data_IF_309026661638
#
_entry.id   IF_309026661638
#
_cell.length_a   1.000
_cell.length_b   1.000
_cell.length_c   1.000
_cell.angle_alpha   90.00
_cell.angle_beta   90.00
_cell.angle_gamma   90.00
#
_symmetry.space_group_name_H-M   'P 1'
#
loop_
_entity.id
_entity.type
_entity.pdbx_description
1 polymer ?
#
# COMPACT_ATOMS: atom_id res chain seq x y z
N UNK A 1 40.37 1.95 11.09
CA UNK A 1 39.58 2.31 12.02
C UNK A 1 38.42 2.18 10.81
N UNK A 2 37.89 1.87 10.27
CA UNK A 2 36.77 1.83 9.12
C UNK A 2 35.49 2.86 9.26
N UNK A 3 35.27 4.35 8.77
CA UNK A 3 34.44 5.22 9.30
C UNK A 3 33.18 4.35 8.72
N UNK A 4 32.49 4.08 10.15
CA UNK A 4 31.05 3.34 10.04
C UNK A 4 30.60 4.79 9.25
N UNK A 5 29.72 4.29 8.07
CA UNK A 5 29.10 5.48 6.69
C UNK A 5 28.09 6.16 8.00
N UNK A 6 28.53 7.61 7.60
CA UNK A 6 27.04 8.56 8.63
C UNK A 6 26.13 7.77 9.23
N UNK A 7 25.42 7.62 8.18
CA UNK A 7 23.53 6.53 7.83
C UNK A 7 23.74 4.94 9.18
N UNK A 8 24.87 4.69 8.85
CA UNK A 8 24.62 3.56 9.72
C UNK A 8 25.26 3.80 11.69
N UNK A 9 25.66 4.97 11.72
CA UNK A 9 25.84 5.81 12.92
C UNK A 9 24.68 5.99 13.82
N UNK A 10 23.83 7.14 12.16
CA UNK A 10 22.25 7.07 12.72
C UNK A 10 21.57 6.41 12.70
N UNK A 11 22.14 4.53 12.54
CA UNK A 11 20.93 3.49 12.69
C UNK A 11 19.99 3.02 11.42
N UNK A 12 20.68 3.74 10.22
CA UNK A 12 20.41 3.55 8.78
C UNK A 12 20.86 2.28 8.25
N UNK A 13 21.02 1.58 8.05
CA UNK A 13 20.95 -0.08 7.31
C UNK A 13 21.04 0.46 5.63
N UNK A 14 21.08 1.24 4.99
CA UNK A 14 21.11 1.18 3.81
C UNK A 14 21.52 0.20 2.93
N UNK A 15 22.89 -0.98 2.99
CA UNK A 15 22.76 -2.25 2.05
C UNK A 15 21.84 -3.50 2.69
N UNK A 16 21.38 -3.33 3.69
CA UNK A 16 19.88 -3.95 4.32
C UNK A 16 19.18 -3.84 3.17
N UNK A 17 18.83 -2.63 3.22
CA UNK A 17 17.31 -2.04 2.12
C UNK A 17 17.65 -2.52 0.93
N UNK A 18 18.75 -2.40 0.23
CA UNK A 18 19.45 -2.81 -1.03
C UNK A 18 18.80 -4.30 -1.36
N UNK A 19 19.16 -4.89 -0.19
CA UNK A 19 19.42 -7.04 0.04
C UNK A 19 18.26 -6.77 0.23
N UNK A 20 17.16 -6.62 0.85
CA UNK A 20 15.48 -6.92 1.01
C UNK A 20 14.94 -6.13 -0.12
N UNK A 21 14.89 -5.11 -0.71
CA UNK A 21 14.53 -4.94 -2.08
C UNK A 21 14.84 -5.66 -3.46
N UNK A 22 16.22 -6.21 -3.47
CA UNK A 22 16.54 -7.69 -4.07
C UNK A 22 15.68 -8.73 -4.14
N UNK A 23 15.31 -9.46 -2.49
CA UNK A 23 14.86 -10.47 -2.63
C UNK A 23 13.30 -10.20 -3.05
N UNK A 24 12.69 -9.35 -2.82
CA UNK A 24 11.20 -8.93 -3.15
C UNK A 24 10.63 -8.54 -4.71
N UNK A 25 11.78 -8.51 -4.97
CA UNK A 25 11.46 -8.53 -7.14
C UNK A 25 10.60 -9.16 -7.26
N UNK A 26 10.36 -10.47 -7.10
CA UNK A 26 9.67 -11.51 -8.10
C UNK A 26 8.03 -11.57 -7.19
N UNK A 27 7.57 -10.93 -5.80
CA UNK A 27 6.85 -10.75 -5.71
C UNK A 27 5.47 -9.30 -5.89
N UNK A 28 6.49 -8.66 -6.11
CA UNK A 28 5.83 -7.78 -7.05
C UNK A 28 5.65 -7.22 -8.32
N UNK A 29 6.85 -7.95 -9.15
CA UNK A 29 6.94 -8.31 -10.54
C UNK A 29 5.48 -9.25 -10.61
N UNK A 30 4.51 -10.51 -9.63
CA UNK A 30 3.75 -10.74 -9.51
C UNK A 30 2.68 -9.70 -10.07
N UNK A 31 2.53 -8.65 -9.15
CA UNK A 31 1.44 -7.55 -9.21
C UNK A 31 1.54 -6.92 -10.79
N UNK A 32 2.73 -7.51 -11.65
CA UNK A 32 2.48 -6.24 -12.82
C UNK A 32 1.64 -6.84 -13.90
N UNK A 33 1.43 -5.96 -15.06
CA UNK A 33 1.20 -6.45 -16.28
C UNK A 33 1.60 -5.45 -17.31
N UNK A 34 0.94 -5.62 -18.35
CA UNK A 34 1.29 -5.10 -19.36
C UNK A 34 1.43 -3.35 -19.70
N UNK A 35 0.81 -2.72 -18.60
CA UNK A 35 1.00 -1.07 -18.22
C UNK A 35 2.24 -0.63 -17.19
N UNK A 36 3.10 -1.78 -16.33
CA UNK A 36 4.23 -1.34 -15.59
C UNK A 36 5.39 -1.38 -16.43
N UNK A 37 5.51 0.08 -16.64
CA UNK A 37 7.22 0.00 -17.64
C UNK A 37 8.31 -0.26 -16.43
N UNK A 38 9.23 -0.74 -16.76
CA UNK A 38 10.88 -0.56 -16.05
C UNK A 38 10.95 -1.57 -14.68
N UNK A 39 11.64 -1.43 -13.97
CA UNK A 39 11.75 -2.80 -12.86
C UNK A 39 11.63 -1.67 -11.66
N UNK A 40 11.30 -2.45 -10.57
CA UNK A 40 11.54 -2.03 -9.19
C UNK A 40 12.27 -1.78 -9.03
N UNK A 41 13.03 -0.68 -7.93
CA UNK A 41 14.13 0.17 -7.79
C UNK A 41 14.79 1.28 -8.19
N UNK A 42 14.24 1.53 -9.63
CA UNK A 42 14.59 3.10 -10.02
C UNK A 42 14.42 3.81 -9.20
N UNK A 43 14.73 5.14 -9.73
CA UNK A 43 13.65 6.26 -8.68
C UNK A 43 12.29 7.23 -8.67
N UNK A 44 11.15 5.93 -9.36
CA UNK A 44 10.02 6.19 -9.53
C UNK A 44 9.47 4.90 -10.33
N UNK A 45 8.08 4.54 -9.55
CA UNK A 45 7.44 3.47 -10.68
C UNK A 45 6.57 4.27 -11.67
N UNK A 46 6.68 3.00 -13.20
CA UNK A 46 6.41 3.93 -14.25
C UNK A 46 4.96 2.86 -14.68
N UNK A 47 3.72 3.84 -15.10
CA UNK A 47 2.51 3.07 -15.67
C UNK A 47 2.28 3.89 -16.69
N UNK A 48 2.19 3.34 -18.12
CA UNK A 48 1.46 3.39 -18.93
C UNK A 48 0.06 3.06 -18.85
N UNK A 49 -0.56 4.73 -18.79
CA UNK A 49 -1.98 4.85 -19.34
C UNK A 49 -2.38 4.41 -20.49
N UNK A 50 -3.62 3.33 -20.55
CA UNK A 50 -3.86 3.56 -21.69
C UNK A 50 -5.38 2.82 -21.02
N UNK A 51 -6.53 4.03 -21.47
CA UNK A 51 -7.87 4.34 -21.25
C UNK A 51 -8.60 3.95 -22.20
N UNK A 52 -8.39 3.13 -23.03
CA UNK A 52 -9.38 2.49 -24.41
C UNK A 52 -11.02 2.15 -23.40
N UNK A 53 -11.75 2.61 -23.88
CA UNK A 53 -12.75 2.64 -24.19
C UNK A 53 -13.52 3.77 -22.96
N UNK A 54 -12.64 4.50 -22.36
CA UNK A 54 -13.22 5.40 -21.80
C UNK A 54 -13.05 6.61 -22.31
N UNK A 55 -14.57 7.50 -22.03
CA UNK A 55 -14.48 9.13 -23.10
C UNK A 55 -13.63 9.52 -22.16
N UNK A 56 -13.71 10.57 -20.66
CA UNK A 56 -13.14 11.57 -20.55
C UNK A 56 -12.79 10.43 -19.02
N UNK A 57 -11.39 10.33 -19.13
CA UNK A 57 -10.67 9.26 -18.16
C UNK A 57 -10.49 10.43 -16.65
N UNK A 58 -10.87 10.07 -15.70
CA UNK A 58 -10.48 11.00 -14.42
C UNK A 58 -9.47 10.14 -13.20
N UNK A 59 -8.22 10.40 -12.89
CA UNK A 59 -7.93 9.73 -12.17
C UNK A 59 -8.39 10.16 -10.96
N UNK A 60 -7.98 9.07 -9.68
CA UNK A 60 -8.73 9.24 -8.68
C UNK A 60 -7.28 8.73 -7.44
N UNK A 61 -7.25 9.43 -6.22
CA UNK A 61 -6.35 8.81 -5.64
C UNK A 61 -6.67 8.86 -4.18
N UNK A 62 -6.17 7.56 -3.34
CA UNK A 62 -6.31 7.68 -1.51
C UNK A 62 -5.18 7.61 -1.06
N UNK A 63 -4.73 8.11 0.31
CA UNK A 63 -3.69 7.87 1.20
C UNK A 63 -4.20 7.45 2.76
N UNK A 64 -4.16 6.20 2.69
CA UNK A 64 -4.24 5.55 4.11
C UNK A 64 -3.55 5.06 4.83
N UNK A 65 -3.51 4.61 5.54
CA UNK A 65 -2.66 3.92 6.83
C UNK A 65 -3.91 2.17 7.49
N UNK A 66 -2.86 1.71 8.76
CA UNK A 66 -3.66 0.75 8.77
C UNK A 66 -4.01 1.27 10.38
N UNK A 67 -3.27 2.43 10.83
CA UNK A 67 -3.90 3.00 12.17
C UNK A 67 -3.28 1.71 13.51
N UNK A 68 -4.27 1.66 14.44
CA UNK A 68 -3.68 1.15 15.71
C UNK A 68 -3.93 -0.60 15.80
N UNK A 69 -4.67 -1.23 14.85
CA UNK A 69 -4.20 -2.14 14.58
C UNK A 69 -2.73 -2.56 14.46
N UNK A 70 -2.10 -1.95 13.93
CA UNK A 70 -0.63 -2.21 14.42
C UNK A 70 -0.23 -2.93 15.67
N UNK A 71 -0.72 -2.54 16.67
CA UNK A 71 -0.61 -2.82 17.97
C UNK A 71 -0.71 -4.41 18.09
N UNK A 72 -2.10 -4.85 17.13
CA UNK A 72 -2.05 -6.35 17.77
C UNK A 72 -1.00 -7.18 16.56
N UNK A 73 -0.73 -6.89 15.39
CA UNK A 73 0.38 -7.38 14.60
C UNK A 73 1.62 -7.60 15.14
N UNK A 74 2.25 -6.44 15.81
CA UNK A 74 3.20 -6.96 16.63
C UNK A 74 3.12 -7.67 18.17
N UNK A 75 1.94 -7.73 19.03
CA UNK A 75 1.36 -8.49 19.66
C UNK A 75 1.76 -9.84 19.55
N UNK A 76 1.07 -10.15 18.06
CA UNK A 76 1.00 -11.11 17.52
C UNK A 76 1.83 -11.81 16.75
N UNK A 77 3.15 -10.90 16.34
CA UNK A 77 4.55 -11.06 15.12
C UNK A 77 3.89 -11.63 13.93
N UNK A 78 2.67 -11.11 13.47
CA UNK A 78 2.36 -11.39 12.46
C UNK A 78 1.63 -10.18 11.31
N UNK A 79 2.74 -10.11 9.90
CA UNK A 79 2.62 -8.81 9.88
C UNK A 79 2.04 -8.66 8.26
N UNK A 80 1.61 -10.33 7.29
CA UNK A 80 1.52 -9.80 6.54
C UNK A 80 -0.12 -9.79 6.23
N UNK A 81 -0.54 -10.02 7.14
CA UNK A 81 -2.10 -9.03 7.33
C UNK A 81 -2.40 -7.45 7.31
N UNK A 82 -1.89 -7.23 8.04
CA UNK A 82 -2.05 -5.67 7.55
C UNK A 82 -1.32 -5.05 6.67
N UNK A 83 -0.28 -5.63 5.89
CA UNK A 83 -0.19 -5.48 4.51
C UNK A 83 -1.40 -5.21 3.72
N UNK A 84 -2.19 -6.22 3.39
CA UNK A 84 -2.90 -6.56 2.82
C UNK A 84 -4.43 -5.71 3.10
N UNK A 85 -4.21 -5.23 4.56
CA UNK A 85 -5.13 -4.48 5.22
C UNK A 85 -5.13 -3.23 4.80
N UNK A 86 -3.98 -2.67 4.38
CA UNK A 86 -3.57 -1.54 4.13
C UNK A 86 -4.16 -1.20 2.46
N UNK A 87 -3.54 -1.65 2.14
CA UNK A 87 -3.86 -2.24 0.40
C UNK A 87 -5.68 -1.95 0.39
N UNK A 88 -6.73 -3.02 0.85
CA UNK A 88 -7.82 -2.97 0.88
C UNK A 88 -8.35 -1.48 1.28
N UNK A 89 -8.02 -0.74 2.09
CA UNK A 89 -8.71 0.29 2.89
C UNK A 89 -8.37 1.44 1.54
N UNK A 90 -7.18 1.54 1.26
CA UNK A 90 -6.68 2.60 0.13
C UNK A 90 -7.83 1.77 -0.92
N UNK A 91 -8.08 0.72 -1.22
CA UNK A 91 -9.21 0.54 -2.81
C UNK A 91 -10.49 0.47 -2.16
N UNK A 92 -10.52 0.43 -1.18
CA UNK A 92 -12.13 0.60 -1.01
C UNK A 92 -12.72 1.99 -0.59
N UNK A 93 -11.87 2.95 -0.57
CA UNK A 93 -11.97 4.24 -0.67
C UNK A 93 -11.79 5.36 -1.95
N UNK A 94 -11.18 4.59 -2.80
CA UNK A 94 -11.14 4.79 -4.94
C UNK A 94 -12.73 4.29 -5.13
N UNK A 95 -13.04 2.87 -4.92
CA UNK A 95 -13.94 2.22 -4.96
C UNK A 95 -15.59 2.59 -4.96
N UNK A 96 -16.21 3.52 -3.77
CA UNK A 96 -17.29 4.18 -3.60
C UNK A 96 -17.18 5.15 -4.64
N UNK A 97 -16.27 5.64 -5.41
CA UNK A 97 -16.88 6.83 -6.13
C UNK A 97 -16.30 5.73 -7.47
N UNK A 98 -16.82 4.75 -7.99
CA UNK A 98 -16.71 3.49 -8.70
C UNK A 98 -15.12 3.87 -10.01
N UNK A 99 -14.25 3.70 -9.35
CA UNK A 99 -12.66 4.07 -9.46
C UNK A 99 -12.26 2.41 -9.72
N UNK A 100 -12.05 2.45 -10.80
CA UNK A 100 -10.96 0.94 -11.15
C UNK A 100 -9.40 1.35 -10.54
N UNK A 101 -9.31 0.35 -9.84
CA UNK A 101 -7.49 0.45 -9.37
C UNK A 101 -6.65 0.27 -10.45
N UNK A 102 -5.50 1.21 -10.44
CA UNK A 102 -4.33 0.88 -11.48
C UNK A 102 -3.04 0.67 -10.56
N UNK A 103 -2.68 1.39 -9.73
CA UNK A 103 -1.38 1.12 -9.06
C UNK A 103 -1.50 1.76 -7.67
N UNK A 104 -0.50 1.05 -7.03
CA UNK A 104 -0.20 1.17 -5.38
C UNK A 104 1.34 1.73 -5.32
N UNK A 105 1.23 2.45 -4.57
CA UNK A 105 2.66 3.12 -3.77
C UNK A 105 2.50 2.60 -2.65
N UNK A 106 3.87 2.38 -2.01
CA UNK A 106 3.71 2.40 -0.24
C UNK A 106 4.69 2.80 0.51
N UNK A 107 4.93 2.77 1.55
CA UNK A 107 5.82 3.87 2.75
C UNK A 107 5.57 2.93 3.71
N UNK A 108 6.87 2.56 4.26
CA UNK A 108 7.56 2.04 5.69
C UNK A 108 7.74 3.14 6.29
N UNK A 109 7.86 3.13 7.64
CA UNK A 109 8.56 4.20 8.95
C UNK A 109 8.65 3.21 9.48
N UNK A 110 10.31 3.07 10.31
CA UNK A 110 10.50 1.81 11.19
C UNK A 110 11.20 2.23 11.74
N UNK A 111 11.77 1.82 13.49
CA UNK A 111 12.63 2.06 14.04
C UNK A 111 14.25 1.20 13.94
N UNK A 112 13.86 0.25 13.34
CA UNK A 112 15.00 -0.45 12.65
C UNK A 112 13.81 -1.39 11.86
N UNK A 113 14.81 -1.47 10.35
CA UNK A 113 14.67 -2.66 9.28
C UNK A 113 14.48 -4.01 9.64
N UNK A 114 14.09 -4.65 10.06
CA UNK A 114 13.62 -6.18 10.27
C UNK A 114 13.10 -6.97 8.93
N UNK A 115 14.42 -7.78 8.47
CA UNK A 115 14.03 -8.51 7.18
C UNK A 115 12.74 -9.74 7.35
N UNK A 116 12.20 -10.17 8.14
CA UNK A 116 11.02 -10.85 8.51
C UNK A 116 9.96 -10.30 8.33
N UNK A 117 9.69 -8.83 8.78
CA UNK A 117 8.77 -8.09 9.34
C UNK A 117 8.66 -7.82 7.65
N UNK A 118 9.32 -6.94 7.40
CA UNK A 118 9.30 -6.19 5.70
C UNK A 118 8.83 -7.69 4.94
N UNK A 119 9.44 -8.59 4.67
CA UNK A 119 9.34 -9.76 3.65
C UNK A 119 7.60 -9.90 4.05
N UNK A 120 7.17 -10.02 4.81
CA UNK A 120 5.47 -10.13 5.27
C UNK A 120 4.87 -8.91 4.91
N UNK A 121 5.20 -7.90 4.97
CA UNK A 121 4.35 -6.97 4.80
C UNK A 121 4.51 -6.58 3.12
N UNK A 122 5.81 -6.85 2.11
CA UNK A 122 5.67 -7.07 1.01
C UNK A 122 4.49 -7.86 0.39
N UNK A 123 4.49 -9.02 1.15
CA UNK A 123 3.95 -10.46 0.91
C UNK A 123 2.58 -9.99 0.75
N UNK A 124 2.17 -9.25 1.99
CA UNK A 124 0.65 -8.56 2.12
C UNK A 124 -0.08 -7.75 1.22
N UNK A 125 0.98 -6.33 0.74
CA UNK A 125 1.11 -5.72 -0.26
C UNK A 125 0.56 -6.37 -1.68
N UNK A 126 1.74 -7.08 -2.15
CA UNK A 126 1.58 -7.82 -3.62
C UNK A 126 0.53 -8.44 -3.58
N UNK A 127 -0.10 -9.23 -2.37
CA UNK A 127 -1.01 -10.20 -2.40
C UNK A 127 -2.38 -9.34 -2.93
N UNK A 128 -2.31 -8.32 -1.83
CA UNK A 128 -3.81 -7.38 -1.82
C UNK A 128 -3.85 -6.91 -2.99
N UNK A 129 -2.74 -6.47 -3.86
CA UNK A 129 -2.75 -5.61 -5.00
C UNK A 129 -2.95 -6.36 -6.03
N UNK A 130 -2.98 -7.72 -6.04
CA UNK A 130 -2.77 -8.66 -7.52
C UNK A 130 -4.15 -8.96 -7.18
N UNK A 131 -4.92 -9.07 -6.03
CA UNK A 131 -6.55 -9.06 -5.70
C UNK A 131 -7.39 -8.04 -6.28
N UNK A 132 -7.03 -7.21 -6.08
CA UNK A 132 -7.69 -5.97 -6.55
C UNK A 132 -7.30 -5.39 -7.74
N UNK A 133 -6.66 -6.40 -8.53
CA UNK A 133 -6.50 -5.80 -9.95
C UNK A 133 -5.15 -4.67 -10.10
N UNK A 134 -4.88 -4.33 -9.18
CA UNK A 134 -3.29 -3.07 -9.11
C UNK A 134 -2.21 -3.72 -8.87
N UNK A 135 -1.47 -2.55 -9.79
CA UNK A 135 0.13 -2.65 -9.42
C UNK A 135 0.77 -2.25 -8.49
N UNK A 136 1.64 -3.06 -7.69
CA UNK A 136 2.47 -2.30 -6.69
C UNK A 136 3.77 -1.94 -7.40
N UNK A 137 3.91 -0.61 -7.82
CA UNK A 137 4.82 0.07 -8.68
C UNK A 137 6.29 0.89 -7.90
N UNK A 138 5.99 0.85 -6.51
CA UNK A 138 7.10 1.56 -5.98
C UNK A 138 6.91 1.86 -4.22
N UNK A 139 8.05 1.96 -3.71
CA UNK A 139 7.51 2.43 -2.08
C UNK A 139 8.53 3.01 -1.52
N UNK A 140 8.86 3.11 -0.43
CA UNK A 140 9.81 3.85 0.75
C UNK A 140 10.18 2.92 1.91
N UNK A 141 10.57 3.33 2.43
CA UNK A 141 11.34 2.31 3.94
C UNK A 141 12.66 3.19 4.25
N UNK A 142 11.91 3.98 5.30
CA UNK A 142 12.73 4.84 5.86
C UNK A 142 13.15 4.13 7.86
N UNK A 143 14.11 3.82 8.32
CA UNK A 143 14.58 3.63 8.99
C UNK A 143 15.32 5.24 9.86
N UNK A 144 13.76 5.68 10.93
CA UNK A 144 13.66 6.63 11.74
C UNK A 144 13.83 6.01 13.13
N UNK A 145 15.13 5.75 13.89
CA UNK A 145 15.72 5.48 15.14
C UNK A 145 15.03 7.05 16.08
N UNK A 146 14.67 7.00 17.09
CA UNK A 146 14.22 8.12 17.65
C UNK A 146 12.72 8.62 17.18
N UNK A 147 12.17 8.26 16.27
CA UNK A 147 10.52 8.37 16.06
C UNK A 147 10.05 7.22 16.52
N UNK A 148 10.36 5.88 16.03
CA UNK A 148 9.41 4.77 16.42
C UNK A 148 9.80 4.31 17.87
N UNK A 149 8.83 3.61 18.08
CA UNK A 149 9.43 2.78 19.67
C UNK A 149 9.85 1.31 18.99
N UNK A 150 10.77 0.89 19.87
CA UNK A 150 11.97 -0.55 19.64
C UNK A 150 11.05 -1.51 18.55
N UNK A 151 11.24 -2.06 17.83
CA UNK A 151 10.54 -2.91 17.06
C UNK A 151 9.08 -2.35 16.23
N UNK A 152 8.77 -1.43 16.29
CA UNK A 152 7.63 -0.78 15.91
C UNK A 152 8.21 0.16 14.48
N UNK A 153 6.76 -0.23 13.61
CA UNK A 153 6.88 0.42 12.13
C UNK A 153 5.03 1.16 11.86
N UNK A 154 5.17 2.17 11.29
CA UNK A 154 4.05 2.43 10.57
C UNK A 154 4.30 2.34 8.89
N UNK A 155 3.34 2.32 8.50
CA UNK A 155 2.73 2.19 7.30
C UNK A 155 1.42 3.11 6.90
N UNK A 156 1.70 3.69 5.35
CA UNK A 156 1.22 4.72 4.64
C UNK A 156 0.90 3.81 3.03
N UNK A 157 -0.12 3.69 2.61
CA UNK A 157 -0.66 2.93 1.39
C UNK A 157 -0.72 4.70 0.44
N UNK A 158 -0.92 4.66 -0.84
CA UNK A 158 -1.29 5.25 -1.81
C UNK A 158 -2.08 4.64 -3.04
N UNK A 159 -2.86 4.69 -3.48
CA UNK A 159 -3.52 4.00 -4.62
C UNK A 159 -3.95 5.06 -5.40
N UNK A 160 -3.69 4.72 -6.58
CA UNK A 160 -4.30 5.81 -7.73
C UNK A 160 -5.48 4.57 -8.53
N UNK A 161 -6.32 5.36 -9.21
CA UNK A 161 -7.42 4.36 -9.92
C UNK A 161 -7.68 5.41 -10.74
N UNK A 162 -8.93 4.65 -11.96
CA UNK A 162 -9.45 5.72 -12.56
C UNK A 162 -10.94 5.63 -12.84
N UNK A 163 -12.18 6.28 -13.09
CA UNK A 163 -12.80 6.79 -13.81
C UNK A 163 -13.26 7.04 -14.65
N UNK A 164 -14.60 6.97 -15.67
CA UNK A 164 -14.97 7.91 -16.64
C UNK A 164 -15.86 8.81 -15.89
N UNK A 165 -15.52 10.53 -16.18
CA UNK A 165 -16.18 11.41 -15.63
C UNK A 165 -17.98 10.94 -15.31
N UNK A 166 -18.25 10.13 -16.31
CA UNK A 166 -19.85 10.33 -16.80
C UNK A 166 -20.29 9.03 -15.67
N UNK A 167 -19.48 8.41 -14.98
CA UNK A 167 -20.05 6.85 -14.82
C UNK A 167 -19.16 7.37 -12.86
N UNK A 168 -18.59 8.52 -12.62
CA UNK A 168 -18.74 8.84 -11.07
C UNK A 168 -19.73 8.75 -10.26
N UNK A 169 -19.64 7.90 -8.74
CA UNK A 169 -20.54 7.64 -8.30
C UNK A 169 -20.32 9.10 -7.45
N UNK A 170 -21.62 9.86 -7.07
CA UNK A 170 -21.38 11.06 -6.32
C UNK A 170 -22.51 11.28 -5.12
N UNK A 171 -23.15 9.95 -5.08
CA UNK A 171 -24.82 10.38 -4.49
C UNK A 171 -25.88 10.98 -4.94
N UNK A 172 -25.71 11.62 -5.90
CA UNK A 172 -26.48 12.76 -6.64
C UNK A 172 -27.75 12.30 -7.15
N UNK A 173 -27.97 11.09 -7.16
CA UNK A 173 -29.13 10.37 -8.03
C UNK A 173 -29.88 9.47 -7.03
N UNK A 174 -29.40 9.53 -5.32
CA UNK A 174 -29.72 9.28 -4.44
C UNK A 174 -31.45 9.93 -4.15
N UNK A 175 -32.42 8.72 -4.05
CA UNK A 175 -33.94 9.37 -3.93
C UNK A 175 -34.77 8.42 -2.82
N UNK A 176 -35.98 9.27 -2.11
CA UNK A 176 -36.67 8.65 -1.63
C UNK A 176 -36.89 7.21 -2.16
N UNK A 177 -37.09 5.72 -1.56
CA UNK A 177 -37.32 4.40 -1.69
C UNK A 177 -36.29 3.74 -2.57
N UNK A 178 -35.37 4.58 -2.70
CA UNK A 178 -33.71 3.51 -2.77
C UNK A 178 -33.39 2.92 -1.46
N UNK A 179 -33.21 2.04 -1.87
CA UNK A 179 -32.59 0.77 -0.53
C UNK A 179 -31.40 1.12 -0.42
N UNK A 180 -30.63 0.71 0.94
CA UNK A 180 -29.79 0.45 1.44
C UNK A 180 -28.96 -0.94 1.37
N UNK A 181 -28.02 -1.41 0.94
CA UNK A 181 -27.38 -2.72 0.77
C UNK A 181 -26.05 -2.60 1.34
N UNK A 182 -26.11 -3.60 2.27
CA UNK A 182 -24.96 -3.82 3.36
C UNK A 182 -23.98 -5.17 2.57
N UNK A 183 -22.79 -5.12 2.54
CA UNK A 183 -21.85 -5.92 2.33
C UNK A 183 -21.06 -6.40 3.38
N UNK A 184 -21.08 -7.66 4.29
CA UNK A 184 -20.65 -7.98 5.04
C UNK A 184 -18.98 -7.82 5.31
N UNK A 185 -18.90 -7.27 6.57
CA UNK A 185 -17.12 -7.39 6.91
C UNK A 185 -16.73 -9.02 7.31
N UNK A 186 -15.45 -8.60 7.34
CA UNK A 186 -14.78 -9.44 7.65
C UNK A 186 -14.33 -9.30 9.36
N UNK A 187 -14.80 -8.58 10.05
CA UNK A 187 -14.56 -8.19 11.34
C UNK A 187 -14.17 -6.85 11.25
N UNK A 188 -13.40 -6.33 11.86
CA UNK A 188 -13.08 -5.05 12.15
C UNK A 188 -12.42 -4.00 11.28
N UNK A 189 -11.92 -4.60 9.86
CA UNK A 189 -11.30 -4.25 9.23
C UNK A 189 -9.63 -3.66 9.98
N UNK A 190 -10.09 -1.98 9.84
CA UNK A 190 -8.50 -1.53 10.23
C UNK A 190 -9.31 -0.48 11.52
N UNK A 191 -10.33 -0.49 11.63
CA UNK A 191 -10.90 0.99 12.50
C UNK A 191 -11.72 0.29 14.07
N UNK A 192 -11.18 0.90 15.28
CA UNK A 192 -11.82 0.49 16.21
C UNK A 192 -10.77 0.05 16.91
N UNK A 193 -9.48 -0.48 16.58
CA UNK A 193 -8.59 -1.48 17.25
C UNK A 193 -7.90 -0.74 18.40
N UNK A 194 -8.04 0.80 19.02
CA UNK A 194 -8.07 1.78 20.25
C UNK A 194 -9.24 1.46 21.14
N UNK A 195 -10.31 0.69 21.08
CA UNK A 195 -11.15 0.56 21.90
C UNK A 195 -10.85 -0.31 22.43
#
# INVERSE_FOLDING_TARGET
MTRKKAYARAGVDVDLGNKLKRRIQSLVRQTHGAHVLGKIGGFGGLFRVQFSGMRDPVLVASIDSVGTKLKIAFAMNKHDTVGADMVNHCVNDIAVLGARPLFFLDYIGCEKLEPRVFDQLIRGFSGACRRAGCALIGGETAQLPGIYRKGEYDLAGCIVGVVDRKEIIDGSKIKRGDVVLGLGSNGLHTNGYSL
#
